data_IF_341337649225
#
_entry.id   IF_341337649225
#
_cell.length_a   1.000
_cell.length_b   1.000
_cell.length_c   1.000
_cell.angle_alpha   90.00
_cell.angle_beta   90.00
_cell.angle_gamma   90.00
#
_symmetry.space_group_name_H-M   'P 1'
#
loop_
_entity.id
_entity.type
_entity.pdbx_description
1 polymer ?
#
# COMPACT_ATOMS: atom_id res chain seq x y z
N UNK A 1 -8.82 -29.38 -0.82
CA UNK A 1 -9.46 -28.29 -0.55
C UNK A 1 -9.83 -27.72 0.95
N UNK A 2 -10.22 -28.76 1.44
CA UNK A 2 -11.05 -28.79 2.91
C UNK A 2 -10.03 -28.79 3.82
N UNK A 3 -9.44 -30.12 3.78
CA UNK A 3 -8.00 -30.93 4.61
C UNK A 3 -6.98 -30.14 4.89
N UNK A 4 -6.73 -29.48 3.78
CA UNK A 4 -5.31 -28.25 4.75
C UNK A 4 -6.02 -26.55 3.66
N UNK A 5 -6.56 -26.04 4.09
CA UNK A 5 -7.08 -24.97 3.75
C UNK A 5 -6.36 -23.76 4.39
N UNK A 6 -6.03 -23.94 5.41
CA UNK A 6 -5.06 -23.11 6.02
C UNK A 6 -3.67 -22.51 5.57
N UNK A 7 -3.24 -23.71 5.36
CA UNK A 7 -1.82 -23.93 4.23
C UNK A 7 -1.85 -23.54 3.02
N UNK A 8 -2.89 -23.91 2.37
CA UNK A 8 -3.08 -23.20 1.02
C UNK A 8 -3.12 -21.77 1.20
N UNK A 9 -4.04 -21.47 2.01
CA UNK A 9 -4.44 -20.01 1.91
C UNK A 9 -3.19 -18.95 2.30
N UNK A 10 -2.20 -19.52 3.22
CA UNK A 10 -1.15 -19.20 3.96
C UNK A 10 0.14 -19.07 2.48
N UNK A 11 -0.02 -20.18 1.86
CA UNK A 11 0.90 -19.99 0.29
C UNK A 11 0.37 -19.15 -0.45
N UNK A 12 -0.82 -19.22 -0.82
CA UNK A 12 -1.55 -18.02 -1.39
C UNK A 12 -1.55 -16.47 -0.75
N UNK A 13 -1.46 -16.20 0.33
CA UNK A 13 -1.28 -14.77 0.69
C UNK A 13 0.64 -14.38 0.77
N UNK A 14 1.23 -15.38 0.69
CA UNK A 14 2.90 -15.39 0.70
C UNK A 14 2.95 -15.06 -0.73
N UNK A 15 2.36 -15.44 -1.79
CA UNK A 15 2.37 -15.53 -3.17
C UNK A 15 1.35 -13.91 -3.86
N UNK A 16 0.17 -14.28 -3.23
CA UNK A 16 -0.02 -12.81 -2.91
C UNK A 16 0.91 -11.56 -2.99
N UNK A 17 1.05 -11.16 -1.71
CA UNK A 17 2.46 -10.40 -1.18
C UNK A 17 3.65 -10.16 -2.44
N UNK A 18 4.14 -11.19 -2.48
CA UNK A 18 5.20 -11.15 -3.98
C UNK A 18 5.03 -10.42 -5.23
N UNK A 19 3.25 -10.85 -5.57
CA UNK A 19 3.29 -10.60 -6.85
C UNK A 19 2.76 -8.90 -7.00
N UNK A 20 1.97 -8.80 -5.77
CA UNK A 20 1.84 -7.48 -5.36
C UNK A 20 2.93 -6.29 -5.11
N UNK A 21 4.32 -6.78 -4.58
CA UNK A 21 5.67 -6.34 -4.09
C UNK A 21 5.65 -6.22 -6.08
N UNK A 22 5.96 -6.48 -6.85
CA UNK A 22 6.17 -6.92 -8.06
C UNK A 22 5.74 -6.04 -9.00
N UNK A 23 4.31 -5.73 -8.59
CA UNK A 23 3.46 -4.77 -9.61
C UNK A 23 4.12 -3.37 -8.78
N UNK A 24 4.06 -3.33 -7.66
CA UNK A 24 4.41 -1.97 -6.84
C UNK A 24 5.30 -1.26 -7.51
N UNK A 25 6.32 -1.99 -7.79
CA UNK A 25 8.21 -2.06 -8.27
C UNK A 25 7.89 -1.91 -9.79
N UNK A 26 7.22 -2.10 -10.51
CA UNK A 26 7.25 -1.99 -11.68
C UNK A 26 8.20 -3.04 -12.47
N UNK A 27 8.30 -4.11 -11.58
CA UNK A 27 9.02 -5.13 -11.87
C UNK A 27 8.99 -6.09 -12.79
N UNK A 28 7.88 -6.49 -13.59
CA UNK A 28 7.62 -7.31 -14.15
C UNK A 28 8.13 -6.92 -15.87
N UNK A 29 8.04 -5.47 -15.64
CA UNK A 29 8.73 -5.01 -17.18
C UNK A 29 10.25 -4.80 -16.46
N UNK A 30 11.01 -4.34 -15.58
CA UNK A 30 12.16 -4.94 -15.16
C UNK A 30 12.55 -6.25 -15.37
N UNK A 31 12.16 -7.04 -15.43
CA UNK A 31 12.47 -8.65 -15.36
C UNK A 31 12.01 -8.92 -16.68
N UNK A 32 11.24 -8.53 -17.46
CA UNK A 32 11.16 -8.93 -19.02
C UNK A 32 12.72 -8.06 -19.70
N UNK A 33 13.08 -7.19 -19.24
CA UNK A 33 14.44 -6.86 -20.00
C UNK A 33 15.44 -7.64 -19.91
N UNK A 34 15.41 -8.59 -18.25
CA UNK A 34 16.67 -9.19 -18.28
C UNK A 34 16.49 -10.28 -18.41
N UNK A 35 15.63 -11.01 -18.64
CA UNK A 35 15.12 -12.27 -19.04
C UNK A 35 15.05 -12.64 -20.17
N UNK A 36 14.83 -13.77 -21.28
CA UNK A 36 14.47 -14.14 -22.05
C UNK A 36 13.43 -14.83 -21.73
N UNK A 37 12.30 -14.72 -22.11
CA UNK A 37 11.18 -15.15 -22.22
C UNK A 37 10.88 -16.77 -22.97
N UNK A 38 10.57 -17.59 -21.47
CA UNK A 38 10.80 -19.26 -22.21
C UNK A 38 9.31 -19.27 -23.65
N UNK A 39 9.87 -20.01 -24.83
CA UNK A 39 8.93 -20.02 -25.84
C UNK A 39 7.40 -20.32 -25.37
N UNK A 40 7.60 -21.75 -24.35
CA UNK A 40 6.65 -22.33 -23.59
C UNK A 40 5.40 -21.52 -23.02
N UNK A 41 5.84 -20.13 -22.39
CA UNK A 41 5.16 -18.99 -21.39
C UNK A 41 4.48 -18.33 -22.38
N UNK A 42 5.11 -17.60 -23.49
CA UNK A 42 4.24 -17.32 -24.73
C UNK A 42 3.50 -17.85 -24.91
N UNK A 43 3.37 -19.15 -25.44
CA UNK A 43 2.34 -20.39 -26.10
C UNK A 43 1.39 -20.51 -25.26
N UNK A 44 1.63 -20.17 -23.66
CA UNK A 44 0.41 -20.48 -23.01
C UNK A 44 -0.36 -19.56 -22.60
N UNK A 45 0.09 -18.05 -22.37
CA UNK A 45 -0.37 -17.28 -22.16
C UNK A 45 -0.89 -15.72 -23.23
N UNK A 46 -0.14 -16.06 -24.34
CA UNK A 46 -0.61 -14.91 -25.46
C UNK A 46 -1.58 -14.87 -25.72
N UNK A 47 -2.33 -15.90 -25.67
CA UNK A 47 -3.85 -16.07 -26.21
C UNK A 47 -4.88 -15.74 -25.03
N UNK A 48 -3.90 -15.78 -23.81
CA UNK A 48 -5.01 -15.25 -22.99
C UNK A 48 -4.91 -13.38 -22.96
N UNK A 49 -4.32 -13.00 -23.11
CA UNK A 49 -4.18 -11.34 -23.66
C UNK A 49 -4.73 -10.72 -24.91
N UNK A 50 -5.41 -9.75 -24.76
CA UNK A 50 -5.37 -8.55 -25.62
C UNK A 50 -5.00 -8.85 -26.50
N UNK A 51 -5.20 -8.88 -28.04
CA UNK A 51 -3.88 -8.66 -29.15
C UNK A 51 -3.40 -7.68 -29.41
N UNK A 52 -3.67 -6.68 -28.61
CA UNK A 52 -3.27 -5.35 -28.39
C UNK A 52 -1.99 -5.23 -27.58
N UNK A 53 -2.11 -6.22 -26.72
CA UNK A 53 -1.14 -6.21 -25.08
C UNK A 53 -0.15 -7.53 -25.35
N UNK A 54 0.31 -7.83 -26.36
CA UNK A 54 0.95 -9.07 -26.47
C UNK A 54 2.43 -8.65 -26.09
N UNK A 55 2.93 -7.87 -24.82
CA UNK A 55 4.05 -7.45 -25.01
C UNK A 55 4.71 -8.69 -23.45
N UNK A 56 6.10 -8.58 -23.52
CA UNK A 56 7.18 -9.46 -22.51
C UNK A 56 6.57 -9.43 -21.11
N UNK A 57 6.30 -7.89 -20.89
CA UNK A 57 5.97 -7.42 -19.59
C UNK A 57 4.57 -8.39 -19.23
N UNK A 58 3.72 -7.62 -20.26
CA UNK A 58 2.03 -8.74 -19.87
C UNK A 58 2.04 -10.21 -20.23
N UNK A 59 2.95 -10.36 -20.99
CA UNK A 59 3.01 -12.12 -20.54
C UNK A 59 3.22 -12.81 -19.04
N UNK A 60 4.25 -11.91 -18.94
CA UNK A 60 5.02 -12.22 -17.59
C UNK A 60 3.78 -11.98 -16.25
N UNK A 61 3.32 -10.63 -16.39
CA UNK A 61 2.22 -10.31 -15.38
C UNK A 61 0.85 -11.26 -15.83
N UNK A 62 0.52 -11.74 -17.03
CA UNK A 62 -0.70 -12.57 -17.20
C UNK A 62 -0.25 -14.19 -16.51
N UNK A 63 1.28 -14.68 -16.70
CA UNK A 63 1.55 -15.63 -16.02
C UNK A 63 1.70 -15.91 -14.41
N UNK A 64 2.59 -14.75 -14.22
CA UNK A 64 2.74 -14.53 -12.24
C UNK A 64 0.84 -14.38 -11.74
N UNK A 65 0.06 -13.63 -12.66
CA UNK A 65 -1.25 -13.81 -11.82
C UNK A 65 -2.34 -14.94 -11.79
N UNK A 66 -1.78 -15.60 -12.99
CA UNK A 66 -2.29 -16.99 -13.68
C UNK A 66 -3.20 -17.74 -11.93
N UNK A 67 -2.35 -17.81 -11.20
CA UNK A 67 -2.18 -18.87 -9.67
C UNK A 67 -3.56 -18.23 -9.09
N UNK A 68 -3.15 -17.00 -8.80
CA UNK A 68 -4.09 -15.91 -8.11
C UNK A 68 -5.68 -16.30 -8.49
N UNK A 69 -5.48 -15.95 -9.81
CA UNK A 69 -6.85 -15.47 -10.44
C UNK A 69 -8.09 -17.17 -10.82
N UNK A 70 -7.11 -17.99 -10.41
CA UNK A 70 -7.71 -19.20 -10.06
C UNK A 70 -8.92 -19.52 -8.19
N UNK A 71 -8.10 -18.82 -7.40
CA UNK A 71 -8.67 -18.47 -6.70
C UNK A 71 -10.55 -18.81 -5.85
N UNK A 72 -10.65 -17.42 -7.51
CA UNK A 72 -12.49 -17.63 -7.44
C UNK A 72 -13.12 -18.41 -7.81
N UNK A 73 -12.69 -19.46 -8.70
CA UNK A 73 -12.95 -20.98 -9.17
C UNK A 73 -13.21 -22.03 -7.20
N UNK A 74 -11.97 -22.02 -6.52
CA UNK A 74 -12.18 -22.94 -5.80
C UNK A 74 -13.61 -22.54 -4.82
N UNK A 75 -13.31 -20.75 -4.85
CA UNK A 75 -14.64 -20.35 -3.76
C UNK A 75 -15.89 -21.13 -4.74
N UNK A 76 -16.16 -20.85 -5.51
CA UNK A 76 -17.49 -21.03 -6.60
C UNK A 76 -17.82 -22.70 -6.44
N UNK A 77 -16.64 -23.36 -6.27
CA UNK A 77 -16.69 -25.02 -6.82
C UNK A 77 -17.24 -25.13 -5.11
N UNK A 78 -16.65 -24.83 -3.80
CA UNK A 78 -17.30 -25.01 -2.79
C UNK A 78 -18.56 -24.73 -2.16
N UNK A 79 -19.14 -23.25 -2.98
CA UNK A 79 -20.64 -22.78 -3.06
C UNK A 79 -21.49 -23.25 -3.90
N UNK A 80 -21.04 -24.47 -4.21
CA UNK A 80 -22.10 -24.72 -5.46
C UNK A 80 -22.57 -25.80 -4.55
N UNK A 81 -24.04 -25.52 -5.06
CA UNK A 81 -25.53 -26.38 -4.42
C UNK A 81 -25.50 -26.62 -2.50
N UNK A 82 -24.83 -25.90 -1.64
CA UNK A 82 -24.87 -25.55 -0.56
C UNK A 82 -25.83 -24.41 -0.24
N UNK A 83 -26.45 -24.60 0.87
CA UNK A 83 -27.52 -23.71 1.42
C UNK A 83 -27.71 -23.93 2.92
N UNK A 84 -27.23 -24.00 3.78
CA UNK A 84 -26.20 -22.37 4.28
C UNK A 84 -24.34 -22.35 3.25
N UNK A 85 -24.18 -21.19 3.05
CA UNK A 85 -22.85 -21.57 2.37
C UNK A 85 -21.36 -21.61 3.51
N UNK A 86 -21.00 -22.87 2.88
CA UNK A 86 -19.98 -23.79 3.57
C UNK A 86 -18.86 -22.23 4.35
N UNK A 87 -18.31 -22.82 5.87
CA UNK A 87 -17.06 -21.48 6.07
C UNK A 87 -15.61 -21.48 5.37
N UNK A 88 -15.92 -22.69 4.81
CA UNK A 88 -14.76 -22.63 3.88
C UNK A 88 -14.56 -22.23 2.43
N UNK A 89 -15.72 -21.94 2.19
CA UNK A 89 -16.46 -20.64 0.75
C UNK A 89 -15.98 -19.96 2.03
N UNK A 90 -16.26 -19.26 2.74
CA UNK A 90 -16.24 -17.55 3.12
C UNK A 90 -15.06 -17.62 3.36
N UNK A 91 -14.04 -18.37 3.84
CA UNK A 91 -12.41 -18.08 3.75
C UNK A 91 -11.94 -17.56 2.58
N UNK A 92 -12.42 -18.42 1.14
CA UNK A 92 -11.66 -17.97 -0.07
C UNK A 92 -12.46 -17.24 -0.45
N UNK A 93 -13.91 -16.65 0.29
CA UNK A 93 -14.93 -15.32 -0.21
C UNK A 93 -13.62 -13.91 0.23
N UNK A 94 -13.64 -14.16 1.48
CA UNK A 94 -12.42 -13.37 1.89
C UNK A 94 -11.13 -12.81 1.65
N UNK A 95 -10.47 -14.00 1.22
CA UNK A 95 -9.38 -14.12 0.53
C UNK A 95 -9.36 -13.29 -1.02
N UNK A 96 -10.07 -13.68 -1.78
CA UNK A 96 -11.12 -13.03 -2.97
C UNK A 96 -10.50 -11.17 -2.40
N UNK A 97 -11.41 -11.11 -1.50
CA UNK A 97 -11.52 -9.34 -1.44
C UNK A 97 -10.47 -8.74 -0.88
N UNK A 98 -9.37 -9.28 -0.19
CA UNK A 98 -7.99 -9.01 0.13
C UNK A 98 -7.35 -9.60 -1.00
N UNK A 99 -7.16 -9.76 -1.59
CA UNK A 99 -6.40 -9.79 -3.21
C UNK A 99 -6.57 -8.79 -4.01
N UNK A 100 -8.29 -8.84 -4.54
CA UNK A 100 -8.59 -7.45 -5.14
C UNK A 100 -7.81 -5.59 -4.33
N UNK A 101 -7.81 -6.10 -3.27
CA UNK A 101 -7.99 -4.63 -2.35
C UNK A 101 -6.37 -4.60 -2.62
N UNK A 102 -5.38 -5.58 -2.60
CA UNK A 102 -3.83 -5.67 -2.36
C UNK A 102 -3.51 -4.99 -3.43
N UNK A 103 -4.11 -5.73 -4.58
CA UNK A 103 -3.98 -5.44 -6.03
C UNK A 103 -4.31 -4.12 -6.48
N UNK A 104 -5.11 -3.32 -6.24
CA UNK A 104 -5.25 -2.12 -6.59
C UNK A 104 -4.34 -1.12 -5.79
N UNK A 105 -4.31 -1.42 -4.59
CA UNK A 105 -2.81 -0.63 -3.94
C UNK A 105 -1.64 -1.09 -4.03
N UNK A 106 -1.58 -2.24 -4.78
CA UNK A 106 -0.23 -1.98 -5.48
C UNK A 106 0.03 -1.24 -6.70
N UNK A 107 -0.98 -1.36 -7.63
CA UNK A 107 -0.92 -0.74 -9.14
C UNK A 107 -0.85 0.59 -8.34
N UNK A 108 -2.11 1.31 -7.87
CA UNK A 108 -1.44 2.75 -7.07
C UNK A 108 -0.40 2.92 -6.39
N UNK A 109 0.41 2.24 -6.07
CA UNK A 109 1.51 2.48 -5.47
C UNK A 109 2.33 2.50 -6.76
N UNK A 110 2.47 1.44 -7.82
CA UNK A 110 3.33 1.96 -9.10
C UNK A 110 3.06 3.45 -9.74
N UNK A 111 1.72 3.46 -9.96
CA UNK A 111 1.77 5.08 -10.58
C UNK A 111 1.79 6.29 -9.86
N UNK A 112 1.95 5.88 -8.71
CA UNK A 112 2.46 6.95 -7.97
C UNK A 112 3.91 7.33 -7.98
N UNK A 113 4.66 5.71 -7.63
CA UNK A 113 6.34 6.18 -8.22
C UNK A 113 6.26 6.25 -9.72
N UNK A 114 6.01 6.12 -10.81
CA UNK A 114 5.67 6.31 -11.92
C UNK A 114 5.65 8.08 -12.22
N UNK A 115 4.82 8.20 -11.53
CA UNK A 115 4.76 10.06 -11.61
C UNK A 115 5.31 11.14 -10.65
N UNK A 116 6.32 9.95 -9.75
CA UNK A 116 7.27 11.63 -8.66
C UNK A 116 8.36 11.54 -9.51
N UNK A 117 8.67 10.84 -10.29
CA UNK A 117 9.95 11.55 -10.75
C UNK A 117 10.88 10.84 -9.70
N UNK A 118 12.43 11.31 -9.88
CA UNK A 118 13.40 10.98 -9.46
C UNK A 118 13.81 11.09 -7.48
N UNK A 119 13.01 12.22 -6.90
CA UNK A 119 13.00 12.98 -6.06
C UNK A 119 12.27 11.85 -4.79
N UNK A 120 11.68 10.59 -5.24
CA UNK A 120 11.26 9.81 -3.71
C UNK A 120 11.70 8.52 -4.89
N UNK A 121 12.85 7.89 -5.72
CA UNK A 121 13.32 6.82 -5.77
C UNK A 121 13.80 6.09 -4.67
N UNK A 122 14.37 6.98 -4.18
CA UNK A 122 15.42 6.29 -2.49
C UNK A 122 14.49 5.46 -1.68
N UNK A 123 12.65 5.86 -1.79
CA UNK A 123 11.78 5.40 -0.75
C UNK A 123 10.80 4.32 -1.55
N UNK A 124 11.90 3.97 -2.82
CA UNK A 124 11.01 2.71 -3.13
C UNK A 124 11.17 1.50 -2.65
N UNK A 125 10.65 0.63 -1.90
CA UNK A 125 10.52 -0.44 -1.44
C UNK A 125 9.65 -1.64 -2.12
N UNK A 126 10.02 -2.99 -2.38
CA UNK A 126 9.40 -3.93 -2.84
C UNK A 126 7.46 -4.08 -1.87
N UNK A 127 7.92 -4.30 -0.55
CA UNK A 127 6.55 -4.42 0.32
C UNK A 127 5.46 -2.81 0.47
N UNK A 128 6.47 -1.84 0.37
CA UNK A 128 5.47 -0.42 0.91
C UNK A 128 5.04 0.02 -0.07
N UNK A 129 3.85 0.49 0.56
CA UNK A 129 2.36 0.91 -0.60
C UNK A 129 2.30 2.16 0.03
N UNK A 130 1.84 3.35 -1.04
CA UNK A 130 1.21 4.71 -0.95
C UNK A 130 -0.47 4.36 0.19
N UNK A 131 -0.44 4.86 1.27
CA UNK A 131 -1.65 5.34 1.56
C UNK A 131 -2.28 6.33 1.25
N UNK A 132 -1.78 7.80 1.81
CA UNK A 132 -1.99 8.99 1.27
C UNK A 132 -0.82 10.06 0.58
N UNK A 133 -1.05 11.20 0.01
CA UNK A 133 -0.24 12.22 0.02
C UNK A 133 -0.96 13.33 -0.19
N UNK A 134 -0.13 14.71 -0.27
CA UNK A 134 -0.96 15.81 0.08
C UNK A 134 -1.62 16.80 -1.28
N UNK A 135 -0.79 16.40 -2.60
CA UNK A 135 -0.63 16.28 -3.82
C UNK A 135 -2.40 16.16 -4.20
N UNK A 136 -2.51 15.00 -3.83
CA UNK A 136 -4.38 14.74 -3.96
C UNK A 136 -5.03 14.81 -3.15
N UNK A 137 -4.60 15.18 -1.97
CA UNK A 137 -5.74 15.07 -0.50
C UNK A 137 -4.86 15.97 0.19
N UNK A 138 -4.86 17.34 -0.20
CA UNK A 138 -4.28 18.87 0.52
C UNK A 138 -4.34 18.84 2.16
N UNK A 139 -2.80 19.19 2.46
CA UNK A 139 -2.67 19.31 4.13
C UNK A 139 -1.53 19.74 3.59
N UNK A 140 -1.59 20.88 4.89
CA UNK A 140 -0.22 22.24 4.65
C UNK A 140 0.32 21.76 6.03
N UNK A 141 1.83 21.67 5.86
CA UNK A 141 2.50 22.02 7.17
C UNK A 141 3.21 23.00 7.48
N UNK A 142 2.57 23.95 9.11
CA UNK A 142 3.35 25.57 9.24
C UNK A 142 4.07 25.50 9.94
N UNK A 143 4.75 26.76 10.15
CA UNK A 143 6.27 27.37 10.28
C UNK A 143 7.04 26.90 9.14
N UNK A 144 6.98 27.02 7.79
CA UNK A 144 7.74 26.59 6.87
C UNK A 144 7.70 27.99 6.13
N UNK A 145 8.21 28.15 5.78
CA UNK A 145 8.77 29.32 4.56
C UNK A 145 7.72 29.03 3.85
N UNK A 146 6.56 30.20 3.26
CA UNK A 146 5.61 30.06 2.42
C UNK A 146 6.31 30.07 0.54
N UNK A 147 7.21 29.82 0.46
CA UNK A 147 8.03 29.75 -0.99
C UNK A 147 8.47 28.57 -0.96
N UNK A 148 8.47 27.70 -0.07
CA UNK A 148 8.94 26.36 0.15
C UNK A 148 7.82 25.16 -0.35
N UNK A 149 8.11 24.41 -1.78
CA UNK A 149 7.24 23.38 -1.93
C UNK A 149 7.06 22.41 -1.05
N UNK A 150 5.80 22.01 -0.30
CA UNK A 150 5.46 21.29 0.35
C UNK A 150 4.83 19.55 0.15
N UNK A 151 5.57 18.73 0.53
CA UNK A 151 4.92 17.46 0.23
C UNK A 151 4.78 16.22 1.32
N UNK A 152 3.43 16.11 2.09
CA UNK A 152 3.50 14.89 2.83
C UNK A 152 3.49 13.83 1.92
N UNK A 153 3.65 12.52 2.45
CA UNK A 153 3.19 11.42 1.75
C UNK A 153 3.26 9.81 3.40
N UNK A 154 2.37 9.79 2.83
CA UNK A 154 1.64 8.66 4.30
C UNK A 154 1.93 7.60 3.31
N UNK A 155 3.27 6.49 3.61
CA UNK A 155 3.38 4.76 3.18
C UNK A 155 2.95 3.91 4.07
N UNK A 156 2.76 2.79 3.94
CA UNK A 156 2.32 1.56 4.85
C UNK A 156 3.49 1.90 6.30
N UNK A 157 4.63 2.31 6.13
CA UNK A 157 5.42 1.61 6.85
C UNK A 157 6.65 3.29 7.32
N UNK A 158 6.05 4.17 6.45
CA UNK A 158 6.58 5.85 6.93
C UNK A 158 5.85 6.58 6.48
N UNK A 159 5.85 8.00 7.45
CA UNK A 159 5.32 9.26 6.84
C UNK A 159 6.36 10.08 6.82
N UNK A 160 6.51 10.74 5.41
CA UNK A 160 7.23 11.38 4.36
C UNK A 160 7.09 12.79 4.77
N UNK A 161 8.13 13.72 4.97
CA UNK A 161 7.76 15.12 4.86
C UNK A 161 8.62 15.58 3.80
N UNK A 162 8.35 16.29 2.52
CA UNK A 162 9.35 16.88 2.22
C UNK A 162 8.96 18.70 2.00
N UNK A 163 10.18 19.20 1.80
CA UNK A 163 10.14 20.31 1.84
C UNK A 163 11.54 21.24 1.23
N UNK A 164 10.52 21.62 -0.29
CA UNK A 164 12.26 21.97 -1.11
C UNK A 164 13.31 20.85 -0.76
N UNK A 165 14.29 20.94 -1.06
CA UNK A 165 15.35 20.17 -1.45
C UNK A 165 15.39 18.88 -0.06
N UNK A 166 15.00 19.35 0.97
CA UNK A 166 15.09 18.56 2.02
C UNK A 166 14.12 17.27 2.35
N UNK A 167 14.15 16.25 2.62
CA UNK A 167 13.62 15.00 2.80
C UNK A 167 13.96 14.32 3.93
N UNK A 168 12.59 14.32 5.07
CA UNK A 168 12.70 13.40 6.18
C UNK A 168 11.65 12.25 6.22
N UNK A 169 11.81 11.28 6.88
CA UNK A 169 11.39 10.38 7.00
C UNK A 169 11.24 9.80 8.62
N UNK A 170 9.66 9.66 9.18
CA UNK A 170 9.15 9.48 10.25
C UNK A 170 9.01 7.94 10.14
N UNK A 171 9.85 7.22 11.23
CA UNK A 171 9.31 5.79 11.86
C UNK A 171 7.72 5.99 11.81
N UNK A 172 7.00 5.49 11.71
CA UNK A 172 5.07 5.31 12.26
C UNK A 172 5.04 4.53 13.64
N UNK A 173 6.80 3.84 13.77
CA UNK A 173 6.54 2.80 15.05
C UNK A 173 6.67 4.07 16.32
N UNK A 174 6.84 5.21 16.08
CA UNK A 174 7.31 6.35 17.20
C UNK A 174 6.28 7.58 17.15
N UNK A 175 5.88 7.29 15.87
CA UNK A 175 4.67 8.95 15.58
C UNK A 175 3.28 8.77 16.69
N UNK A 176 2.72 9.56 16.77
CA UNK A 176 1.73 10.53 17.29
C UNK A 176 0.98 11.11 16.57
N UNK A 177 -0.09 11.10 16.93
CA UNK A 177 -1.11 12.43 15.74
C UNK A 177 -2.43 12.41 16.94
N UNK A 178 -2.59 13.57 16.65
CA UNK A 178 -3.70 14.20 17.40
C UNK A 178 -4.15 15.75 16.87
N UNK A 179 -5.35 15.79 17.08
CA UNK A 179 -6.25 17.23 16.69
C UNK A 179 -6.04 18.03 17.99
N UNK A 180 -6.06 19.25 17.47
CA UNK A 180 -6.04 20.64 18.00
C UNK A 180 -7.81 20.82 17.86
N UNK A 181 -8.37 21.47 19.10
CA UNK A 181 -9.35 22.00 19.02
C UNK A 181 -9.62 23.13 18.07
N UNK A 182 -10.76 23.69 17.21
CA UNK A 182 -10.48 24.79 16.52
C UNK A 182 -10.69 26.13 17.31
N UNK A 183 -10.07 27.77 17.00
CA UNK A 183 -10.60 28.71 17.49
C UNK A 183 -10.58 29.40 16.42
N UNK A 184 -10.99 30.72 16.64
CA UNK A 184 -10.83 32.13 15.56
C UNK A 184 -10.16 31.91 14.32
N UNK A 185 -8.71 31.54 15.00
CA UNK A 185 -7.97 31.77 14.27
C UNK A 185 -7.05 30.27 13.37
N UNK A 186 -7.51 29.16 14.05
CA UNK A 186 -6.62 28.16 13.54
C UNK A 186 -7.72 26.85 13.68
N UNK A 187 -8.41 26.33 12.44
CA UNK A 187 -8.69 25.49 12.22
C UNK A 187 -8.67 24.43 11.67
N UNK A 188 -9.15 23.62 11.72
CA UNK A 188 -8.40 22.00 11.11
C UNK A 188 -7.11 21.80 11.34
N UNK A 189 -6.65 21.87 12.41
CA UNK A 189 -5.19 21.47 12.82
C UNK A 189 -5.33 20.05 13.07
N UNK A 190 -4.23 19.11 12.80
CA UNK A 190 -3.66 18.11 13.04
C UNK A 190 -2.20 18.20 13.46
N UNK A 191 -1.46 17.51 14.61
CA UNK A 191 -0.59 17.39 15.05
C UNK A 191 0.26 16.49 15.27
N UNK A 192 1.57 16.19 14.71
CA UNK A 192 2.05 14.69 14.49
C UNK A 192 3.74 15.16 15.54
N UNK A 193 3.53 14.62 16.14
CA UNK A 193 4.97 14.13 17.10
C UNK A 193 5.52 13.03 17.41
N UNK A 194 6.53 13.22 17.02
CA UNK A 194 7.71 12.37 16.79
C UNK A 194 9.11 12.53 18.03
N UNK A 195 10.16 11.76 17.64
CA UNK A 195 11.17 11.83 19.11
C UNK A 195 11.99 12.79 18.44
N UNK A 196 12.03 12.96 16.94
CA UNK A 196 12.70 14.01 16.76
C UNK A 196 12.33 15.67 15.96
N UNK A 197 10.09 15.72 15.71
CA UNK A 197 10.44 16.86 15.60
C UNK A 197 8.74 16.96 15.88
N UNK A 198 8.17 18.18 15.98
CA UNK A 198 6.76 18.17 16.07
C UNK A 198 6.25 18.62 14.82
N UNK A 199 5.12 18.44 14.11
CA UNK A 199 4.64 18.82 12.77
C UNK A 199 3.05 19.12 13.30
N UNK A 200 2.98 20.70 13.06
CA UNK A 200 1.41 21.20 13.26
C UNK A 200 0.92 21.77 11.75
N UNK A 201 0.04 20.71 11.04
CA UNK A 201 -0.87 20.58 10.06
C UNK A 201 -1.87 21.59 9.49
N UNK A 202 -2.83 21.64 8.97
CA UNK A 202 -3.77 22.10 8.52
C UNK A 202 -4.33 21.44 7.38
N UNK A 203 -5.40 21.09 7.38
CA UNK A 203 -6.29 20.33 6.62
C UNK A 203 -7.03 21.81 6.10
N UNK A 204 -7.79 22.07 4.49
CA UNK A 204 -8.57 22.79 4.05
C UNK A 204 -9.87 22.66 4.20
N UNK A 205 -10.29 21.08 5.19
CA UNK A 205 -11.93 21.34 5.94
C UNK A 205 -11.54 20.22 7.15
N UNK A 206 -12.99 20.58 7.49
CA UNK A 206 -12.71 19.32 8.90
C UNK A 206 -12.93 17.86 8.03
N UNK A 207 -13.98 17.80 7.19
CA UNK A 207 -13.69 16.27 6.38
C UNK A 207 -12.30 15.86 5.84
N UNK A 208 -11.56 16.65 5.22
CA UNK A 208 -9.84 16.03 5.00
C UNK A 208 -8.78 16.29 6.62
N UNK A 209 -9.27 16.99 7.22
CA UNK A 209 -8.38 16.55 8.68
C UNK A 209 -9.30 15.12 8.94
N UNK A 210 -10.36 15.00 9.20
CA UNK A 210 -10.68 13.52 9.98
C UNK A 210 -10.46 12.27 9.05
N UNK A 211 -9.83 12.48 7.99
CA UNK A 211 -9.56 11.54 6.46
C UNK A 211 -7.68 11.20 6.57
N UNK A 212 -7.78 12.36 7.03
CA UNK A 212 -5.89 12.52 7.27
C UNK A 212 -5.72 11.51 8.26
N UNK A 213 -6.61 11.95 9.76
CA UNK A 213 -6.46 11.20 11.24
C UNK A 213 -6.84 9.62 10.76
N UNK A 214 -7.83 9.71 10.40
CA UNK A 214 -7.98 8.41 9.93
C UNK A 214 -6.90 7.39 9.25
N UNK A 215 -6.42 7.58 8.23
CA UNK A 215 -5.68 7.35 7.28
C UNK A 215 -3.96 6.76 8.36
N UNK A 216 -3.46 8.33 8.94
CA UNK A 216 -2.54 8.09 9.59
C UNK A 216 -2.74 6.87 10.94
N UNK A 217 -3.63 7.04 11.49
CA UNK A 217 -3.98 6.10 13.00
C UNK A 217 -4.16 4.75 12.25
N UNK A 218 -4.80 4.17 11.42
CA UNK A 218 -5.18 2.94 10.76
C UNK A 218 -4.07 2.56 10.16
N UNK A 219 -2.99 3.19 9.48
CA UNK A 219 -1.23 2.65 8.99
C UNK A 219 -0.85 2.72 10.31
N UNK A 220 -0.55 3.30 11.12
CA UNK A 220 -0.29 3.37 12.34
C UNK A 220 -0.15 1.66 12.84
N UNK A 221 -1.96 1.68 13.33
CA UNK A 221 -2.28 0.39 13.55
C UNK A 221 -2.27 -0.75 12.89
N UNK A 222 -2.10 -0.89 11.76
CA UNK A 222 -1.86 -1.68 10.93
C UNK A 222 0.10 -2.22 10.84
N UNK A 223 0.53 -1.07 11.45
CA UNK A 223 2.37 -1.27 11.30
C UNK A 223 2.73 -2.09 12.35
N UNK A 224 1.82 -1.59 13.22
CA UNK A 224 2.49 -2.09 14.86
C UNK A 224 1.76 -3.54 15.04
N UNK A 225 1.11 -3.97 14.25
CA UNK A 225 0.10 -5.42 14.41
C UNK A 225 -0.90 -5.01 15.83
N UNK A 226 -1.52 -3.80 16.06
CA UNK A 226 -2.13 -3.95 17.55
C UNK A 226 -3.30 -3.17 16.87
N UNK A 227 -4.23 -3.71 17.60
CA UNK A 227 -6.01 -3.20 17.76
C UNK A 227 -5.90 -1.99 17.92
N UNK A 228 -5.34 -1.17 18.73
CA UNK A 228 -5.15 0.28 19.75
C UNK A 228 -3.99 0.68 19.08
N UNK A 229 -3.78 1.65 18.72
CA UNK A 229 -2.33 2.90 19.38
C UNK A 229 -1.85 2.59 20.66
N UNK A 230 -0.68 1.73 20.95
CA UNK A 230 -0.65 1.58 22.69
C UNK A 230 0.08 2.95 23.01
N UNK A 231 -0.28 3.07 24.43
CA UNK A 231 -0.15 4.48 25.05
C UNK A 231 1.08 4.66 25.40
N UNK A 232 2.35 3.64 24.94
CA UNK A 232 3.75 3.85 25.13
C UNK A 232 3.96 3.09 23.91
N UNK A 233 5.26 3.80 23.24
CA UNK A 233 5.93 2.88 22.41
C UNK A 233 7.60 3.04 22.37
N UNK A 234 8.27 1.69 22.28
CA UNK A 234 10.13 1.57 22.49
C UNK A 234 10.11 1.56 21.25
N UNK A 235 11.71 2.36 21.18
CA UNK A 235 12.12 2.10 20.32
C UNK A 235 13.33 1.74 20.64
N UNK A 236 14.18 0.46 19.60
CA UNK A 236 15.54 0.10 19.60
C UNK A 236 16.22 0.48 18.44
N UNK A 237 17.49 1.79 18.61
CA UNK A 237 18.63 2.45 17.75
C UNK A 237 19.83 1.28 18.12
N UNK A 238 20.34 1.11 16.81
CA UNK A 238 21.24 0.63 16.68
C UNK A 238 22.29 2.19 16.15
N UNK A 239 23.49 2.02 16.48
CA UNK A 239 24.26 2.94 16.18
C UNK A 239 25.30 2.68 15.35
N UNK A 240 25.17 3.10 13.62
CA UNK A 240 26.19 2.37 12.43
C UNK A 240 27.26 3.11 12.96
#
# INVERSE_FOLDING_TARGET
LQDHMDEYLQVYDVYLGAVCDMIAMSGFSQLARVIDIPPRLVAIFSDRLPSRKTSPEAILTCAFTHPLNRVSVYKMMLSRGQSPVPPEALKWEQFCEKQDTMRKQADSTRLFWESCGRLVDILRMPHRRLVRESRSHPLTVQNVSRFSSQWLILLSDALVYICGATQTVYNLDTLWVETLPDNETMQNILVVTTPEDTLTMVAPSQSDKTEWLRAIQNTIKTKLNKLQAPSARTATYTFS
#
